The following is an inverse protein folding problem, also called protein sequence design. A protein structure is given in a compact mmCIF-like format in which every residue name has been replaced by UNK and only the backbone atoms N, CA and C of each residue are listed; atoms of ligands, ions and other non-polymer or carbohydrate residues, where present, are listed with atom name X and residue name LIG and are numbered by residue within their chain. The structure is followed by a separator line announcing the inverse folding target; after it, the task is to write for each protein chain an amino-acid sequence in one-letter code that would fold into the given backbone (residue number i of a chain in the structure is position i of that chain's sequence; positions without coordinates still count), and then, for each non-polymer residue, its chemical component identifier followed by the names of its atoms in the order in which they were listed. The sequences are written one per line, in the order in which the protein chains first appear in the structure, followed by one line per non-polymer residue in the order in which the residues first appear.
data_IF_932869483986
#
_entry.id   IF_932869483986
#
_cell.length_a   1.000
_cell.length_b   1.000
_cell.length_c   1.000
_cell.angle_alpha   90.00
_cell.angle_beta   90.00
_cell.angle_gamma   90.00
#
_symmetry.space_group_name_H-M   'P 1'
#
loop_
_entity.id
_entity.type
_entity.pdbx_description
1 polymer ?
#
# COMPACT_ATOMS: atom_id res chain seq x y z
N UNK A 1 9.51 -27.70 1.86
CA UNK A 1 10.02 -26.95 2.57
C UNK A 1 11.07 -27.19 3.40
N UNK A 2 12.31 -27.25 2.97
CA UNK A 2 13.77 -27.27 3.99
C UNK A 2 14.76 -26.02 3.66
N UNK A 3 14.82 -25.65 5.11
CA UNK A 3 16.03 -24.87 5.14
C UNK A 3 17.58 -25.78 4.56
N UNK A 4 18.17 -24.68 3.54
CA UNK A 4 19.44 -25.36 3.26
C UNK A 4 20.96 -24.85 3.73
N UNK A 5 21.04 -23.60 4.33
CA UNK A 5 21.74 -22.86 5.00
C UNK A 5 21.44 -21.12 5.84
N UNK A 6 22.17 -20.83 5.87
CA UNK A 6 21.61 -18.98 6.39
C UNK A 6 21.08 -18.43 5.18
N UNK A 7 21.01 -18.64 4.04
CA UNK A 7 20.60 -18.04 3.26
C UNK A 7 19.43 -18.43 2.06
N UNK A 8 19.56 -19.72 2.09
CA UNK A 8 18.59 -20.76 0.99
C UNK A 8 17.94 -21.40 2.18
N UNK A 9 16.40 -21.23 0.81
CA UNK A 9 15.89 -22.15 1.14
C UNK A 9 14.80 -22.76 0.33
N UNK A 10 15.21 -24.13 0.06
CA UNK A 10 14.28 -24.94 -0.56
C UNK A 10 12.62 -25.38 -0.90
N UNK A 11 12.02 -25.15 -2.22
CA UNK A 11 10.84 -25.99 -1.91
C UNK A 11 10.81 -26.98 -3.09
N UNK A 12 9.87 -27.78 -2.96
CA UNK A 12 9.81 -29.19 -3.68
C UNK A 12 8.70 -29.26 -3.49
N UNK A 13 7.89 -29.08 -5.08
CA UNK A 13 6.26 -29.28 -5.79
C UNK A 13 6.31 -30.93 -5.72
N UNK A 14 4.93 -30.90 -5.46
CA UNK A 14 4.41 -32.16 -5.61
C UNK A 14 4.30 -33.07 -7.19
N UNK A 15 3.95 -31.97 -7.72
CA UNK A 15 3.57 -31.65 -9.35
C UNK A 15 4.23 -30.51 -10.50
N UNK A 16 4.25 -31.35 -11.45
CA UNK A 16 4.70 -29.95 -12.27
C UNK A 16 3.44 -29.44 -13.45
N UNK A 17 2.48 -29.91 -12.51
CA UNK A 17 0.87 -29.30 -13.86
C UNK A 17 0.57 -28.08 -13.71
N UNK A 18 0.48 -27.36 -12.17
CA UNK A 18 0.74 -25.98 -12.32
C UNK A 18 1.99 -25.33 -12.28
N UNK A 19 1.93 -24.35 -13.66
CA UNK A 19 3.39 -23.79 -13.60
C UNK A 19 3.47 -22.39 -12.68
N UNK A 20 1.97 -21.99 -12.11
CA UNK A 20 2.15 -20.90 -11.43
C UNK A 20 2.80 -20.81 -9.81
N UNK A 21 2.54 -22.03 -9.66
CA UNK A 21 3.21 -22.31 -8.20
C UNK A 21 4.64 -22.17 -7.76
N UNK A 22 5.69 -21.93 -8.73
CA UNK A 22 6.89 -20.48 -8.47
C UNK A 22 6.28 -19.83 -8.41
N UNK A 23 6.19 -18.72 -8.96
CA UNK A 23 5.29 -17.43 -9.07
C UNK A 23 4.57 -17.18 -7.37
N UNK A 24 3.74 -17.73 -7.56
CA UNK A 24 3.27 -17.41 -6.13
C UNK A 24 4.12 -17.63 -4.78
N UNK A 25 4.80 -18.83 -5.09
CA UNK A 25 5.99 -19.10 -3.83
C UNK A 25 6.77 -17.44 -3.99
N UNK A 26 6.94 -16.61 -4.84
CA UNK A 26 7.56 -15.79 -4.88
C UNK A 26 6.45 -14.50 -4.68
N UNK A 27 5.40 -14.74 -4.39
CA UNK A 27 4.55 -13.76 -3.20
C UNK A 27 4.60 -13.96 -2.23
N UNK A 28 5.45 -14.77 -1.41
CA UNK A 28 5.00 -15.02 -0.18
C UNK A 28 5.94 -13.75 0.58
N UNK A 29 5.23 -13.27 1.61
CA UNK A 29 5.33 -12.60 2.68
C UNK A 29 6.27 -12.44 3.92
N UNK A 30 7.70 -12.38 4.13
CA UNK A 30 8.61 -12.49 5.09
C UNK A 30 8.36 -11.95 6.19
N UNK A 31 8.17 -12.27 7.47
CA UNK A 31 7.71 -12.55 8.60
C UNK A 31 9.36 -12.41 9.30
N UNK A 32 9.71 -11.77 10.50
CA UNK A 32 10.73 -11.58 11.50
C UNK A 32 9.71 -13.19 12.35
N UNK A 33 10.28 -13.86 12.65
CA UNK A 33 10.21 -15.17 13.48
C UNK A 33 9.81 -14.74 15.11
N UNK A 34 10.75 -13.50 15.07
CA UNK A 34 10.68 -13.24 16.84
C UNK A 34 9.25 -12.03 17.04
N UNK A 35 8.89 -11.24 16.18
CA UNK A 35 7.89 -10.35 15.97
C UNK A 35 6.40 -11.59 15.85
N UNK A 36 6.68 -13.22 15.19
CA UNK A 36 5.26 -13.50 15.08
C UNK A 36 5.39 -14.84 15.92
N UNK A 37 5.34 -14.52 17.21
CA UNK A 37 4.95 -15.68 18.04
C UNK A 37 3.69 -16.14 18.11
N UNK A 38 3.49 -17.62 18.53
CA UNK A 38 2.08 -17.56 19.11
C UNK A 38 1.25 -16.98 20.50
N UNK A 39 0.12 -16.79 19.67
CA UNK A 39 -0.55 -15.62 20.09
C UNK A 39 -0.49 -14.33 20.11
N UNK A 40 0.46 -14.19 18.89
CA UNK A 40 1.12 -12.68 19.08
C UNK A 40 0.17 -11.60 18.72
N UNK A 41 -0.50 -11.92 18.16
CA UNK A 41 -2.06 -11.08 17.13
C UNK A 41 -3.20 -11.02 18.13
N UNK A 42 -3.49 -12.26 18.35
CA UNK A 42 -4.45 -11.87 19.24
C UNK A 42 -4.56 -11.35 21.00
N UNK A 43 -3.44 -11.27 20.96
CA UNK A 43 -3.13 -10.43 22.52
C UNK A 43 -2.94 -8.85 22.08
N UNK A 44 -2.13 -8.70 21.27
CA UNK A 44 -2.26 -6.98 20.73
C UNK A 44 -2.29 -6.67 18.99
N UNK A 45 -3.51 -6.42 18.78
CA UNK A 45 -3.80 -6.45 17.44
C UNK A 45 -2.80 -5.07 16.63
N UNK A 46 -2.70 -4.54 17.87
CA UNK A 46 -2.01 -2.97 17.56
C UNK A 46 -1.06 -2.50 17.65
N UNK A 47 -0.06 -4.19 17.85
CA UNK A 47 1.36 -3.89 18.45
C UNK A 47 2.56 -3.68 17.07
N UNK A 48 2.93 -2.54 16.84
CA UNK A 48 4.14 -2.66 15.96
C UNK A 48 4.69 -3.54 15.56
N UNK A 49 4.88 -4.30 15.22
CA UNK A 49 6.18 -5.57 14.69
C UNK A 49 6.85 -5.08 14.38
N UNK A 50 8.48 -5.35 13.90
CA UNK A 50 9.56 -5.93 13.66
C UNK A 50 9.39 -5.76 12.30
N UNK A 51 9.51 -4.87 11.12
CA UNK A 51 9.38 -4.73 9.42
C UNK A 51 10.56 -4.64 8.47
N UNK A 52 10.70 -5.49 7.66
CA UNK A 52 11.70 -5.70 6.10
C UNK A 52 11.40 -4.37 5.27
N UNK A 53 10.05 -3.52 5.85
CA UNK A 53 9.38 -2.42 5.14
C UNK A 53 10.60 -0.89 5.04
N UNK A 54 10.06 -0.44 3.71
CA UNK A 54 11.18 0.93 3.77
C UNK A 54 10.63 2.07 4.72
N UNK A 55 9.26 1.70 5.03
CA UNK A 55 8.70 2.38 6.08
C UNK A 55 8.60 1.69 6.98
N UNK A 56 8.21 2.65 8.46
CA UNK A 56 7.87 2.26 9.36
C UNK A 56 6.54 2.80 10.25
N UNK A 57 6.41 2.44 11.09
CA UNK A 57 4.88 2.64 11.97
C UNK A 57 5.16 3.91 12.62
N UNK A 58 4.94 5.44 12.33
CA UNK A 58 5.68 6.45 13.84
C UNK A 58 4.29 6.45 14.59
N UNK A 59 3.23 6.53 14.08
CA UNK A 59 2.12 6.96 14.93
C UNK A 59 1.14 6.54 14.23
N UNK A 60 -0.22 6.76 15.01
CA UNK A 60 -0.89 6.15 14.96
C UNK A 60 -2.81 6.46 15.47
N UNK A 61 -3.75 6.96 14.90
CA UNK A 61 -4.90 7.36 15.62
C UNK A 61 -5.92 6.14 15.03
N UNK A 62 -6.45 4.71 15.88
CA UNK A 62 -7.15 4.21 15.31
C UNK A 62 -8.43 4.71 14.69
N UNK A 63 -8.68 4.12 13.28
CA UNK A 63 -9.72 4.76 12.66
C UNK A 63 -10.01 6.03 12.30
N UNK A 64 -8.92 6.72 12.49
CA UNK A 64 -8.50 8.42 11.69
C UNK A 64 -7.12 8.20 11.28
N UNK A 65 -6.48 8.00 11.56
CA UNK A 65 -5.17 8.54 10.69
C UNK A 65 -3.62 7.14 11.27
N UNK A 66 -3.06 7.12 9.93
CA UNK A 66 -1.73 6.65 10.48
C UNK A 66 -0.96 7.11 9.74
N UNK A 67 0.50 7.45 10.30
CA UNK A 67 1.83 8.17 9.81
C UNK A 67 2.54 6.67 9.64
N UNK A 68 3.81 6.98 8.52
CA UNK A 68 4.64 6.58 8.49
C UNK A 68 5.97 7.39 8.01
N UNK A 69 7.18 6.62 8.92
CA UNK A 69 7.91 7.47 8.47
C UNK A 69 9.01 6.31 7.96
N UNK A 70 10.48 6.98 6.90
CA UNK A 70 10.85 6.25 6.02
C UNK A 70 12.01 6.09 6.73
N UNK A 71 12.04 4.44 6.91
CA UNK A 71 13.67 4.06 7.41
C UNK A 71 14.81 4.06 6.85
N UNK A 72 15.62 5.08 7.88
CA UNK A 72 16.83 5.63 7.34
C UNK A 72 17.59 3.93 6.76
N UNK A 73 17.78 3.08 7.65
CA UNK A 73 18.51 2.03 7.60
C UNK A 73 17.33 0.49 6.39
N UNK A 74 17.04 1.33 5.81
CA UNK A 74 16.35 0.36 4.63
C UNK A 74 17.11 -0.14 3.81
N UNK A 75 17.39 -1.91 4.24
CA UNK A 75 18.59 -2.76 3.45
C UNK A 75 18.42 -2.67 1.78
N UNK A 76 17.10 -2.49 1.36
CA UNK A 76 17.29 -3.05 -0.17
C UNK A 76 16.77 -1.37 -0.79
N UNK A 77 17.42 -0.14 -0.17
CA UNK A 77 17.53 1.04 -0.45
C UNK A 77 18.29 1.67 -2.13
N UNK A 78 19.38 0.29 -2.11
CA UNK A 78 19.87 0.86 -3.44
C UNK A 78 20.14 -0.41 -4.48
N UNK A 79 18.83 -1.58 -3.83
CA UNK A 79 18.55 -2.67 -5.18
C UNK A 79 17.51 -2.10 -5.95
N UNK A 80 18.10 -2.42 -7.52
CA UNK A 80 17.51 -2.15 -9.00
C UNK A 80 15.96 -2.11 -8.79
N UNK A 81 15.60 -3.01 -7.77
CA UNK A 81 14.01 -2.90 -8.54
C UNK A 81 13.14 -1.87 -7.10
N UNK A 82 14.37 -1.68 -6.56
CA UNK A 82 13.71 -0.32 -5.11
C UNK A 82 14.33 0.69 -5.88
N UNK A 83 14.68 1.02 -6.48
CA UNK A 83 15.72 2.54 -6.57
C UNK A 83 14.77 3.53 -7.59
N UNK A 84 14.57 4.81 -7.35
CA UNK A 84 13.38 5.43 -7.24
C UNK A 84 12.06 5.60 -6.72
N UNK A 85 11.98 4.63 -5.78
CA UNK A 85 10.82 4.31 -5.02
C UNK A 85 11.05 5.04 -3.40
N UNK A 86 10.03 4.90 -2.87
CA UNK A 86 9.96 5.76 -1.34
C UNK A 86 10.61 6.80 -0.83
N UNK A 87 10.43 7.42 -2.17
CA UNK A 87 10.59 8.75 -1.61
C UNK A 87 10.48 10.23 -0.76
N UNK A 88 9.30 10.02 -0.36
CA UNK A 88 8.82 10.91 1.01
C UNK A 88 9.85 10.36 2.16
N UNK A 89 9.72 11.17 3.15
CA UNK A 89 10.21 11.02 4.37
C UNK A 89 8.63 10.68 5.37
N UNK A 90 7.94 11.18 4.94
CA UNK A 90 6.64 10.85 6.05
C UNK A 90 5.50 10.69 4.52
N UNK A 91 4.53 9.59 4.92
CA UNK A 91 3.17 8.73 4.63
C UNK A 91 2.46 8.93 5.42
N UNK A 92 1.47 10.11 5.54
CA UNK A 92 0.17 9.92 6.14
C UNK A 92 -0.89 9.76 5.07
N UNK A 93 -1.98 8.63 5.64
CA UNK A 93 -2.99 8.14 5.84
C UNK A 93 -4.26 8.16 6.52
N UNK A 94 -5.03 9.32 5.81
CA UNK A 94 -6.46 9.55 6.75
C UNK A 94 -7.99 9.24 6.23
N UNK A 95 -8.11 8.43 7.21
CA UNK A 95 -9.71 8.05 6.80
C UNK A 95 -10.95 8.72 6.89
N UNK A 96 -11.73 8.54 5.96
CA UNK A 96 -12.81 9.52 5.68
C UNK A 96 -13.94 8.43 5.62
N UNK A 97 -15.26 8.42 6.29
CA UNK A 97 -16.03 7.42 6.42
C UNK A 97 -17.35 7.81 5.27
N UNK A 98 -16.64 8.92 4.44
CA UNK A 98 -17.95 9.29 3.71
C UNK A 98 -17.25 10.00 2.69
N UNK A 99 -17.32 9.61 1.69
CA UNK A 99 -16.48 10.01 0.32
C UNK A 99 -16.52 11.46 0.06
N UNK A 100 -17.56 12.13 -0.10
CA UNK A 100 -17.98 13.29 -0.10
C UNK A 100 -16.96 14.20 0.88
N UNK A 101 -17.50 13.85 2.03
CA UNK A 101 -16.26 14.77 2.91
C UNK A 101 -14.33 14.43 2.58
N UNK A 102 -14.36 13.39 2.18
CA UNK A 102 -12.96 12.93 2.11
C UNK A 102 -12.67 13.78 0.28
N UNK A 103 -13.46 14.11 -0.67
CA UNK A 103 -13.28 15.18 -1.86
C UNK A 103 -13.20 16.59 -1.39
N UNK A 104 -14.22 17.00 -0.29
CA UNK A 104 -14.32 18.40 0.17
C UNK A 104 -12.51 18.45 1.26
N UNK A 105 -12.05 17.84 2.18
CA UNK A 105 -10.90 17.90 2.28
C UNK A 105 -9.89 17.97 1.52
N UNK A 106 -9.89 16.85 0.65
CA UNK A 106 -9.44 16.99 -0.81
C UNK A 106 -9.07 18.58 -1.83
N UNK A 107 -10.02 19.02 -2.14
CA UNK A 107 -10.30 20.16 -2.44
C UNK A 107 -9.93 21.62 -1.24
N UNK A 108 -9.70 21.12 -0.27
CA UNK A 108 -9.46 21.94 0.65
C UNK A 108 -7.83 22.26 0.97
N UNK A 109 -6.96 21.02 0.14
CA UNK A 109 -5.90 20.82 0.50
C UNK A 109 -5.14 20.44 1.67
N UNK A 110 -6.23 19.15 2.45
CA UNK A 110 -6.09 18.53 3.54
C UNK A 110 -5.08 17.50 3.32
N UNK A 111 -5.22 16.93 2.04
CA UNK A 111 -3.88 15.42 1.88
C UNK A 111 -4.00 15.92 -0.02
N UNK A 112 -2.71 15.16 -0.27
CA UNK A 112 -2.22 15.52 -1.69
C UNK A 112 -2.68 14.78 -2.82
N UNK A 113 -3.21 13.52 -2.52
CA UNK A 113 -3.19 12.58 -3.67
C UNK A 113 -4.76 12.13 -3.12
N UNK A 114 -5.58 12.13 -4.30
CA UNK A 114 -7.18 11.40 -4.71
C UNK A 114 -7.35 10.66 -6.02
N UNK A 115 -8.08 9.30 -5.77
CA UNK A 115 -8.11 8.22 -7.00
C UNK A 115 -9.71 8.44 -6.88
N UNK A 116 -10.27 8.97 -7.79
CA UNK A 116 -11.55 9.14 -8.11
C UNK A 116 -12.24 7.81 -9.39
N UNK A 117 -13.27 7.81 -8.96
CA UNK A 117 -13.37 6.13 -10.11
C UNK A 117 -15.18 6.44 -10.75
N UNK A 118 -15.59 7.67 -10.31
CA UNK A 118 -16.94 8.34 -10.43
C UNK A 118 -17.10 8.99 -11.19
N UNK A 119 -17.50 8.72 -12.70
CA UNK A 119 -17.50 9.64 -13.91
C UNK A 119 -18.61 10.93 -13.24
N UNK A 120 -19.59 10.96 -12.37
CA UNK A 120 -20.57 12.39 -11.98
C UNK A 120 -19.84 12.93 -10.96
N UNK A 121 -18.59 12.19 -10.07
CA UNK A 121 -18.16 13.01 -9.18
C UNK A 121 -16.35 13.58 -9.82
N UNK A 122 -15.89 12.95 -10.76
CA UNK A 122 -15.00 13.54 -11.57
C UNK A 122 -15.71 14.65 -12.30
N UNK A 123 -16.66 14.57 -13.24
CA UNK A 123 -17.43 15.62 -13.59
C UNK A 123 -17.47 16.83 -13.22
N UNK A 124 -18.38 16.49 -11.69
CA UNK A 124 -19.30 17.90 -11.06
C UNK A 124 -18.94 17.93 -9.76
N UNK A 125 -18.11 17.02 -9.20
CA UNK A 125 -17.68 17.00 -7.65
C UNK A 125 -16.41 18.10 -7.72
N UNK A 126 -15.21 17.04 -8.61
CA UNK A 126 -13.93 17.61 -8.54
C UNK A 126 -13.85 19.13 -9.30
N UNK A 127 -14.69 20.36 -8.84
CA UNK A 127 -14.15 21.43 -9.23
C UNK A 127 -13.97 22.64 -8.14
N UNK A 128 -13.82 24.09 -8.43
CA UNK A 128 -13.69 25.02 -7.18
C UNK A 128 -11.91 25.49 -7.74
N UNK A 129 -12.41 26.82 -6.61
CA UNK A 129 -11.26 27.71 -6.84
C UNK A 129 -9.54 26.79 -6.63
N UNK A 130 -9.40 25.91 -5.97
CA UNK A 130 -7.88 24.86 -6.11
C UNK A 130 -7.54 24.39 -7.10
N UNK A 131 -8.82 23.57 -8.23
CA UNK A 131 -8.56 23.60 -9.11
C UNK A 131 -8.62 24.42 -10.41
N UNK A 132 -9.40 25.63 -10.79
CA UNK A 132 -9.20 27.01 -11.18
C UNK A 132 -7.92 27.41 -10.96
N UNK A 133 -7.18 27.57 -9.80
CA UNK A 133 -5.95 27.90 -9.68
C UNK A 133 -4.94 27.43 -9.88
N UNK A 134 -4.84 26.13 -10.53
CA UNK A 134 -4.10 25.28 -10.77
C UNK A 134 -3.30 24.47 -9.27
N UNK A 135 -3.06 24.40 -8.49
CA UNK A 135 -3.15 23.96 -6.68
C UNK A 135 -3.52 22.31 -7.17
N UNK A 136 -4.79 22.26 -7.77
CA UNK A 136 -5.09 20.57 -8.14
C UNK A 136 -4.90 20.38 -8.95
N UNK A 137 -4.21 19.42 -9.60
CA UNK A 137 -4.64 18.94 -11.16
C UNK A 137 -5.11 17.61 -11.42
N UNK A 138 -6.13 17.86 -12.33
CA UNK A 138 -6.70 16.34 -12.30
C UNK A 138 -6.03 15.98 -14.05
N UNK A 139 -5.40 14.65 -13.64
CA UNK A 139 -4.82 13.58 -14.37
C UNK A 139 -5.91 12.51 -14.92
N UNK A 140 -6.28 11.72 -16.10
CA UNK A 140 -5.98 10.54 -16.92
C UNK A 140 -4.97 9.86 -17.06
N UNK A 141 -4.52 8.62 -16.57
CA UNK A 141 -3.50 8.23 -17.12
C UNK A 141 -3.91 6.35 -17.51
N UNK A 142 -3.66 6.56 -18.51
CA UNK A 142 -4.44 5.27 -19.55
C UNK A 142 -3.31 4.61 -18.99
N UNK A 143 -4.05 2.88 -19.09
CA UNK A 143 -3.29 1.65 -19.01
C UNK A 143 -4.21 0.48 -19.77
N UNK A 144 -2.95 -0.61 -19.86
CA UNK A 144 -3.33 -1.58 -20.71
C UNK A 144 -3.85 -2.87 -19.61
N UNK A 145 -4.35 -2.54 -18.19
CA UNK A 145 -4.97 -3.58 -17.52
C UNK A 145 -5.99 -3.70 -17.88
N UNK A 146 -7.30 -4.71 -18.38
CA UNK A 146 -8.27 -5.14 -18.42
C UNK A 146 -9.29 -4.72 -17.51
N UNK A 147 -10.14 -4.05 -18.07
CA UNK A 147 -11.80 -2.83 -17.12
C UNK A 147 -12.12 -4.44 -16.25
N UNK A 148 -12.68 -4.65 -15.13
CA UNK A 148 -13.59 -4.86 -14.28
C UNK A 148 -14.74 -5.13 -15.51
N UNK A 149 -16.01 -6.01 -15.04
CA UNK A 149 -17.10 -6.05 -15.68
C UNK A 149 -18.57 -6.12 -14.79
N UNK A 150 -19.28 -5.34 -15.38
CA UNK A 150 -20.76 -5.12 -14.23
C UNK A 150 -21.65 -5.00 -15.16
N UNK A 151 -22.52 -6.05 -14.54
CA UNK A 151 -24.03 -6.40 -15.06
C UNK A 151 -24.90 -6.62 -14.25
N UNK A 152 -25.72 -7.04 -14.58
CA UNK A 152 -27.02 -7.81 -13.81
C UNK A 152 -26.53 -9.08 -13.61
N UNK A 153 -27.12 -9.84 -13.16
CA UNK A 153 -26.90 -11.03 -12.54
C UNK A 153 -28.06 -11.80 -12.36
#
# INVERSE_FOLDING_TARGET
MMVLDKYRVKFTFKTTENRELPLILGQLQIFSKKAFQKDYFAKNPLLISVSSSPYVIASFDVSKKITYQRNPNYWARNLPSRKGQFNFDQVKFEYYKDETVALQAFLSGVYDWCIESMAKVWARGCVGKAIENKEITKYLIAHKMPSGMQGFF
#
